data_IF_206700305171
#
_entry.id   IF_206700305171
#
_cell.length_a   1.000
_cell.length_b   1.000
_cell.length_c   1.000
_cell.angle_alpha   90.00
_cell.angle_beta   90.00
_cell.angle_gamma   90.00
#
_symmetry.space_group_name_H-M   'P 1'
#
loop_
_entity.id
_entity.type
_entity.pdbx_description
1 polymer ?
#
# COMPACT_ATOMS: atom_id res chain seq x y z
N UNK A 1 11.98 35.63 4.17
CA UNK A 1 13.20 34.67 3.81
C UNK A 1 12.73 33.74 4.50
N UNK A 2 12.08 34.09 5.73
CA UNK A 2 11.51 32.96 6.85
C UNK A 2 10.27 32.30 6.40
N UNK A 3 9.60 32.85 5.40
CA UNK A 3 8.31 32.16 4.61
C UNK A 3 8.25 31.26 4.43
N UNK A 4 9.62 31.32 2.90
CA UNK A 4 9.90 30.35 1.65
C UNK A 4 11.01 29.35 2.52
N UNK A 5 11.53 29.41 3.77
CA UNK A 5 11.84 28.42 4.16
C UNK A 5 11.18 27.25 5.12
N UNK A 6 10.50 28.58 5.42
CA UNK A 6 8.92 26.90 6.54
C UNK A 6 8.09 26.56 5.38
N UNK A 7 8.18 26.62 4.10
CA UNK A 7 7.43 26.14 3.31
C UNK A 7 8.18 25.24 2.73
N UNK A 8 9.37 25.41 2.46
CA UNK A 8 10.25 24.38 2.08
C UNK A 8 10.31 23.37 2.99
N UNK A 9 10.24 23.59 4.23
CA UNK A 9 10.13 22.73 5.43
C UNK A 9 8.68 21.80 5.62
N UNK A 10 7.72 22.24 5.53
CA UNK A 10 6.38 21.70 5.72
C UNK A 10 6.44 20.73 3.96
N UNK A 11 7.05 20.95 3.21
CA UNK A 11 7.11 20.54 1.97
C UNK A 11 8.15 19.27 1.86
N UNK A 12 8.97 19.33 2.56
CA UNK A 12 9.80 17.87 2.71
C UNK A 12 9.33 17.27 3.99
N UNK A 13 8.55 17.53 5.12
CA UNK A 13 8.12 16.77 5.89
C UNK A 13 7.11 15.93 5.24
N UNK A 14 5.90 16.58 4.26
CA UNK A 14 4.73 15.81 3.29
C UNK A 14 5.60 15.05 2.70
N UNK A 15 6.25 15.41 1.90
CA UNK A 15 7.23 14.17 1.01
C UNK A 15 7.67 13.08 1.55
N UNK A 16 8.30 13.44 2.81
CA UNK A 16 8.82 12.27 3.67
C UNK A 16 7.73 11.38 4.33
N UNK A 17 6.65 12.19 4.82
CA UNK A 17 5.44 11.14 5.30
C UNK A 17 5.08 10.29 4.32
N UNK A 18 4.64 11.17 2.85
CA UNK A 18 4.33 10.47 1.85
C UNK A 18 5.21 8.93 1.18
N UNK A 19 6.40 9.24 1.06
CA UNK A 19 7.24 8.46 0.67
C UNK A 19 7.55 6.80 1.97
N UNK A 20 7.27 7.04 3.25
CA UNK A 20 6.92 6.06 3.97
C UNK A 20 5.58 5.35 3.99
N UNK A 21 4.40 6.39 3.62
CA UNK A 21 2.99 5.78 3.64
C UNK A 21 3.50 4.73 2.28
N UNK A 22 3.32 5.39 1.13
CA UNK A 22 4.02 4.28 0.22
C UNK A 22 4.97 3.01 0.21
N UNK A 23 5.88 3.56 0.89
CA UNK A 23 6.87 2.42 1.19
C UNK A 23 5.98 1.43 2.11
N UNK A 24 5.29 1.63 2.91
CA UNK A 24 4.87 0.44 4.43
C UNK A 24 3.12 0.35 3.33
N UNK A 25 2.55 0.72 2.25
CA UNK A 25 1.71 0.16 1.71
C UNK A 25 1.67 -0.53 0.46
N UNK A 26 2.99 -0.73 -0.28
CA UNK A 26 3.33 -0.92 -1.22
C UNK A 26 4.18 -2.23 -0.98
N UNK A 27 5.02 -2.17 -0.02
CA UNK A 27 5.90 -3.81 0.41
C UNK A 27 4.96 -4.85 0.94
N UNK A 28 3.86 -4.29 1.39
CA UNK A 28 2.79 -5.14 2.51
C UNK A 28 2.06 -6.32 1.38
N UNK A 29 2.14 -5.93 0.41
CA UNK A 29 1.77 -6.71 -0.73
C UNK A 29 2.80 -8.04 -1.29
N UNK A 30 3.20 -8.13 -0.74
CA UNK A 30 4.39 -9.23 -1.86
C UNK A 30 3.88 -10.66 -0.83
N UNK A 31 4.01 -11.68 -1.46
CA UNK A 31 3.26 -12.88 -0.85
C UNK A 31 3.93 -14.12 -1.82
N UNK A 32 4.50 -15.21 -0.80
CA UNK A 32 4.54 -16.40 -1.97
C UNK A 32 3.47 -17.34 -1.97
N UNK A 33 2.53 -17.44 -0.70
CA UNK A 33 1.12 -18.03 -0.62
C UNK A 33 -0.04 -17.01 -0.48
N UNK A 34 -1.03 -17.64 -0.71
CA UNK A 34 -2.62 -17.02 -0.79
C UNK A 34 -3.26 -16.81 0.84
N UNK A 35 -2.07 -17.41 1.44
CA UNK A 35 -2.15 -17.54 3.16
C UNK A 35 -1.67 -15.87 3.33
N UNK A 36 -0.35 -15.47 3.36
CA UNK A 36 0.52 -14.65 3.21
C UNK A 36 -0.14 -13.29 3.20
N UNK A 37 -1.36 -13.22 2.02
CA UNK A 37 -2.28 -11.84 1.70
C UNK A 37 -2.99 -12.10 3.09
N UNK A 38 -3.56 -10.72 3.71
CA UNK A 38 -4.50 -10.24 3.96
C UNK A 38 -5.96 -10.76 4.18
N UNK A 39 -6.29 -11.77 4.80
CA UNK A 39 -7.70 -12.58 4.63
C UNK A 39 -9.22 -11.43 4.72
N UNK A 40 -8.90 -10.33 4.00
CA UNK A 40 -10.20 -9.69 3.80
C UNK A 40 -10.64 -10.07 2.37
N UNK A 41 -11.68 -11.33 2.93
CA UNK A 41 -12.39 -11.97 2.09
C UNK A 41 -13.99 -10.79 2.03
N UNK A 42 -14.80 -10.63 1.16
CA UNK A 42 -15.67 -9.75 0.85
C UNK A 42 -16.60 -11.91 0.70
N UNK A 43 -17.59 -11.63 0.09
CA UNK A 43 -18.52 -12.73 -0.44
C UNK A 43 -18.00 -12.71 -1.69
N UNK A 44 -18.10 -12.15 -2.59
CA UNK A 44 -17.69 -11.95 -3.92
C UNK A 44 -15.81 -11.67 -4.22
N UNK A 45 -14.87 -11.39 -3.26
CA UNK A 45 -13.82 -10.68 -3.47
C UNK A 45 -12.64 -11.68 -2.42
N UNK A 46 -11.95 -12.31 -3.15
CA UNK A 46 -10.63 -13.01 -2.64
C UNK A 46 -9.55 -12.59 -2.88
N UNK A 47 -9.05 -12.45 -1.55
CA UNK A 47 -6.88 -11.79 -2.13
C UNK A 47 -6.82 -13.03 -2.26
N UNK A 48 -5.27 -13.57 -3.07
CA UNK A 48 -4.80 -14.16 -4.09
C UNK A 48 -3.14 -13.62 -4.19
N UNK A 49 -2.58 -14.84 -3.97
CA UNK A 49 -1.11 -14.20 -4.38
C UNK A 49 -0.52 -14.58 -6.31
N UNK A 50 -0.53 -13.76 -6.30
CA UNK A 50 -0.25 -13.62 -8.21
C UNK A 50 1.01 -12.68 -8.73
N UNK A 51 1.52 -13.57 -9.38
CA UNK A 51 2.79 -12.85 -9.23
C UNK A 51 3.79 -12.54 -8.35
N UNK A 52 3.91 -13.08 -7.24
CA UNK A 52 4.54 -12.48 -5.77
C UNK A 52 3.50 -11.67 -4.84
N UNK A 53 2.78 -10.67 -6.01
CA UNK A 53 1.55 -9.55 -5.19
C UNK A 53 0.42 -9.98 -4.87
N UNK A 54 -0.47 -9.86 -3.84
CA UNK A 54 -1.80 -9.89 -3.63
C UNK A 54 -2.86 -9.24 -4.25
N UNK A 55 -3.68 -10.16 -5.01
CA UNK A 55 -4.06 -9.16 -5.65
C UNK A 55 -6.28 -9.22 -5.48
N UNK A 56 -6.82 -8.23 -5.36
CA UNK A 56 -8.17 -9.12 -5.18
C UNK A 56 -8.76 -9.31 -6.51
N UNK A 57 -9.20 -10.87 -6.54
CA UNK A 57 -9.96 -11.68 -7.39
C UNK A 57 -11.53 -11.67 -7.18
N UNK A 58 -12.34 -11.15 -7.98
CA UNK A 58 -13.60 -11.74 -7.70
C UNK A 58 -13.91 -12.88 -7.73
N UNK A 59 -14.84 -13.94 -6.86
CA UNK A 59 -14.91 -14.91 -6.91
C UNK A 59 -16.36 -15.18 -7.52
N UNK A 60 -16.14 -15.86 -8.99
CA UNK A 60 -17.31 -16.30 -9.88
C UNK A 60 -18.34 -17.30 -8.94
N UNK A 61 -19.75 -17.09 -8.52
CA UNK A 61 -19.98 -18.33 -8.63
C UNK A 61 -21.41 -18.67 -9.34
#
# INVERSE_FOLDING_TARGET
MDEILKFVFCMIIFLSLFLIATKVGGEHNECETDADCPKHTTIFFVMKCIDHICRCMKTSI
#
